data_IF_000308518205
#
_entry.id   IF_000308518205
#
_cell.length_a   1.000
_cell.length_b   1.000
_cell.length_c   1.000
_cell.angle_alpha   90.00
_cell.angle_beta   90.00
_cell.angle_gamma   90.00
#
_symmetry.space_group_name_H-M   'P 1'
#
loop_
_entity.id
_entity.type
_entity.pdbx_description
1 polymer ?
#
# COMPACT_ATOMS: atom_id res chain seq x y z
N UNK A 1 -20.71 -0.10 11.51
CA UNK A 1 -20.37 1.44 12.25
C UNK A 1 -19.90 1.01 13.20
N UNK A 2 -19.85 -0.02 14.80
CA UNK A 2 -19.46 0.15 15.43
C UNK A 2 -17.56 -0.22 15.50
N UNK A 3 -17.29 -0.93 14.56
CA UNK A 3 -15.78 -1.27 14.38
C UNK A 3 -14.77 -0.15 13.76
N UNK A 4 -15.73 0.78 13.92
CA UNK A 4 -14.51 2.11 12.87
C UNK A 4 -14.67 2.82 14.01
N UNK A 5 -15.30 2.88 14.83
CA UNK A 5 -15.65 3.46 16.37
C UNK A 5 -14.63 3.13 17.36
N UNK A 6 -15.02 1.94 17.48
CA UNK A 6 -14.03 1.20 18.54
C UNK A 6 -12.71 1.15 18.08
N UNK A 7 -12.30 1.29 16.78
CA UNK A 7 -10.48 1.29 16.13
C UNK A 7 -10.31 2.94 16.64
N UNK A 8 -10.81 3.69 16.46
CA UNK A 8 -10.58 5.44 16.23
C UNK A 8 -10.37 5.38 18.16
N UNK A 9 -11.47 4.81 19.30
CA UNK A 9 -11.34 5.10 20.17
C UNK A 9 -10.02 4.47 20.95
N UNK A 10 -9.67 3.17 20.70
CA UNK A 10 -8.38 2.08 21.12
C UNK A 10 -7.32 3.05 20.30
N UNK A 11 -7.28 3.63 19.04
CA UNK A 11 -6.53 4.22 18.92
C UNK A 11 -6.11 5.72 19.61
N UNK A 12 -6.70 6.36 19.70
CA UNK A 12 -6.84 7.28 20.54
C UNK A 12 -6.23 7.16 22.03
N UNK A 13 -6.37 5.92 22.92
CA UNK A 13 -6.28 5.96 23.83
C UNK A 13 -4.43 4.96 24.16
N UNK A 14 -4.22 4.38 22.31
CA UNK A 14 -2.79 3.90 22.55
C UNK A 14 -1.63 4.54 21.63
N UNK A 15 -2.40 5.85 21.50
CA UNK A 15 -1.12 7.31 20.84
C UNK A 15 -0.37 7.30 21.89
N UNK A 16 0.94 6.95 21.67
CA UNK A 16 2.00 7.07 22.28
C UNK A 16 3.03 8.26 21.44
N UNK A 17 2.62 8.62 20.38
CA UNK A 17 3.48 10.02 19.79
C UNK A 17 3.35 11.25 20.63
N UNK A 18 4.35 11.92 20.68
CA UNK A 18 4.72 12.84 21.36
C UNK A 18 4.82 13.90 20.50
N UNK A 19 4.97 14.16 18.94
CA UNK A 19 4.69 14.68 17.89
C UNK A 19 3.62 15.76 18.20
N UNK A 20 3.76 16.75 16.78
CA UNK A 20 2.84 17.72 16.61
C UNK A 20 1.52 16.77 15.94
N UNK A 21 0.25 17.39 16.18
CA UNK A 21 -0.78 16.71 15.93
C UNK A 21 -1.13 15.74 14.21
N UNK A 22 -1.00 14.41 14.13
CA UNK A 22 -0.52 13.99 12.68
C UNK A 22 -2.42 13.74 11.77
N UNK A 23 -2.17 14.41 10.96
CA UNK A 23 -3.73 13.90 9.86
C UNK A 23 -3.78 12.89 9.93
N UNK A 24 -2.65 11.72 9.84
CA UNK A 24 -2.75 10.09 9.33
C UNK A 24 -2.14 9.33 10.31
N UNK A 25 -2.62 8.14 11.12
CA UNK A 25 -2.12 7.26 11.99
C UNK A 25 -1.49 6.24 11.87
N UNK A 26 -0.65 5.11 11.63
CA UNK A 26 0.08 4.56 11.17
C UNK A 26 0.53 3.48 11.99
N UNK A 27 -0.27 2.46 12.51
CA UNK A 27 0.08 1.54 13.24
C UNK A 27 0.57 -0.01 12.46
N UNK A 28 1.92 -0.08 13.27
CA UNK A 28 2.40 -1.20 12.68
C UNK A 28 2.54 -2.22 13.25
N UNK A 29 1.68 -3.70 12.97
CA UNK A 29 2.70 -5.02 13.83
C UNK A 29 3.37 -5.54 12.86
N UNK A 30 4.77 -5.83 13.34
CA UNK A 30 5.69 -6.59 13.04
C UNK A 30 5.73 -8.02 13.13
N UNK A 31 6.11 -9.31 12.37
CA UNK A 31 5.80 -10.47 13.25
C UNK A 31 7.14 -10.55 12.48
N UNK A 32 7.45 -12.05 13.26
CA UNK A 32 9.29 -12.80 12.74
C UNK A 32 9.29 -13.11 11.73
N UNK A 33 9.70 -12.99 10.78
CA UNK A 33 10.06 -13.65 9.44
C UNK A 33 9.97 -15.49 9.64
N UNK A 34 10.82 -15.57 10.48
CA UNK A 34 11.13 -17.32 10.80
C UNK A 34 9.92 -18.05 11.37
N UNK A 35 9.25 -17.35 11.87
CA UNK A 35 7.41 -17.80 12.60
C UNK A 35 6.42 -17.63 11.14
N UNK A 36 7.07 -16.62 10.32
CA UNK A 36 5.95 -16.65 9.23
C UNK A 36 6.44 -16.15 7.95
N UNK A 37 6.17 -16.88 6.68
CA UNK A 37 6.74 -16.68 5.50
C UNK A 37 5.83 -15.85 4.32
N UNK A 38 4.77 -15.89 4.81
CA UNK A 38 3.31 -14.57 4.42
C UNK A 38 2.66 -13.97 5.36
N UNK A 39 2.34 -13.08 5.67
CA UNK A 39 1.45 -11.89 6.13
C UNK A 39 -0.09 -11.90 5.44
N UNK A 40 -0.99 -12.09 6.30
CA UNK A 40 -2.42 -11.43 5.59
C UNK A 40 -2.51 -9.71 5.51
N UNK A 41 -3.28 -9.61 4.76
CA UNK A 41 -3.56 -8.45 4.35
C UNK A 41 -3.91 -7.38 5.44
N UNK A 42 -2.92 -5.97 5.12
CA UNK A 42 -3.50 -4.71 5.59
C UNK A 42 -4.37 -4.59 5.42
N UNK A 43 -4.94 -3.75 6.87
CA UNK A 43 -5.82 -2.89 6.32
C UNK A 43 -5.57 -0.97 6.83
N UNK A 44 -6.00 -0.48 5.31
CA UNK A 44 -6.31 1.17 5.48
C UNK A 44 -7.76 1.61 5.72
N UNK A 45 -8.18 2.50 6.63
CA UNK A 45 -9.39 3.21 6.67
C UNK A 45 -9.32 4.64 6.16
N UNK A 46 -10.14 4.88 5.21
CA UNK A 46 -10.27 6.52 4.82
C UNK A 46 -11.07 6.80 5.60
N UNK A 47 -12.26 6.76 6.11
CA UNK A 47 -13.19 7.33 6.81
C UNK A 47 -12.30 8.27 9.04
N UNK A 48 -11.18 7.52 8.90
CA UNK A 48 -10.29 7.69 9.78
C UNK A 48 -9.07 8.45 10.03
N UNK A 49 -8.19 8.32 9.14
CA UNK A 49 -7.32 8.61 8.82
C UNK A 49 -6.45 7.54 9.50
N UNK A 50 -6.20 6.51 10.08
CA UNK A 50 -5.87 5.19 10.24
C UNK A 50 -5.50 4.08 9.42
N UNK A 51 -4.58 3.53 9.34
CA UNK A 51 -4.16 1.92 8.81
C UNK A 51 -3.31 1.78 9.75
N UNK A 52 -3.66 0.09 9.56
CA UNK A 52 -2.64 -0.86 10.01
C UNK A 52 -1.98 -2.07 9.43
N UNK A 53 -0.61 -1.75 9.46
CA UNK A 53 -0.01 -2.52 8.35
C UNK A 53 0.62 -3.73 8.89
N UNK A 54 0.31 -4.87 8.61
CA UNK A 54 1.56 -5.94 9.27
C UNK A 54 2.35 -6.34 8.15
N UNK A 55 3.79 -6.17 9.05
CA UNK A 55 5.04 -6.29 8.27
C UNK A 55 6.01 -7.18 9.09
N UNK A 56 6.99 -6.97 8.10
CA UNK A 56 8.36 -8.32 8.89
C UNK A 56 9.36 -8.19 9.80
N UNK A 57 9.23 -8.29 10.68
CA UNK A 57 10.52 -7.50 11.81
C UNK A 57 12.05 -7.79 11.43
N UNK A 58 12.10 -7.47 10.42
CA UNK A 58 13.77 -8.00 9.71
C UNK A 58 13.86 -7.00 8.73
N UNK A 59 15.34 -6.59 8.64
CA UNK A 59 16.11 -6.04 8.05
C UNK A 59 16.12 -6.17 7.05
N UNK A 60 15.61 -7.17 6.02
CA UNK A 60 16.21 -7.50 4.37
C UNK A 60 14.75 -7.00 4.15
N UNK A 61 13.87 -6.95 4.50
CA UNK A 61 12.34 -6.92 4.31
C UNK A 61 11.60 -5.52 4.70
N UNK A 62 12.67 -4.29 5.19
CA UNK A 62 12.25 -3.50 5.42
C UNK A 62 11.73 -2.54 4.30
N UNK A 63 12.36 -2.70 3.43
CA UNK A 63 12.20 -1.67 2.04
C UNK A 63 11.01 -2.43 1.34
N UNK A 64 11.00 -3.78 1.16
CA UNK A 64 9.36 -3.80 0.99
C UNK A 64 8.13 -4.00 2.09
N UNK A 65 8.45 -3.95 3.68
CA UNK A 65 7.81 -2.93 4.17
C UNK A 65 7.18 -1.63 3.67
N UNK A 66 8.02 -0.58 3.61
CA UNK A 66 7.90 0.50 3.04
C UNK A 66 6.54 0.93 2.00
N UNK A 67 7.00 -0.06 0.60
CA UNK A 67 5.67 -0.26 -0.36
C UNK A 67 4.36 -0.52 0.58
N UNK A 68 3.93 -1.24 1.24
CA UNK A 68 3.03 -1.88 1.64
C UNK A 68 2.46 -0.73 2.61
N UNK A 69 3.14 -0.19 3.62
CA UNK A 69 2.96 1.03 4.59
C UNK A 69 2.42 2.19 3.27
N UNK A 70 3.37 2.54 2.54
CA UNK A 70 2.87 3.71 1.85
C UNK A 70 1.92 3.29 0.99
N UNK A 71 1.37 2.26 0.18
CA UNK A 71 -0.10 1.94 -0.15
C UNK A 71 -1.08 1.87 0.84
N UNK A 72 -1.05 1.74 1.88
CA UNK A 72 -2.01 1.76 2.71
C UNK A 72 -2.36 3.27 3.31
N UNK A 73 -1.08 4.56 3.76
CA UNK A 73 -1.38 5.55 3.43
C UNK A 73 -2.25 6.15 2.86
N UNK A 74 -1.89 5.63 1.72
CA UNK A 74 -2.44 6.16 -0.08
C UNK A 74 -4.08 5.97 0.32
N UNK A 75 -4.44 4.95 0.75
CA UNK A 75 -5.92 4.93 1.08
C UNK A 75 -6.54 5.78 1.93
N UNK A 76 -5.67 5.85 3.22
CA UNK A 76 -6.42 7.22 4.08
C UNK A 76 -6.58 8.59 3.48
N UNK A 77 -5.50 8.59 1.99
CA UNK A 77 -5.90 10.10 1.19
C UNK A 77 -7.11 9.58 -0.29
N UNK A 78 -7.63 8.25 0.30
CA UNK A 78 -8.87 8.36 -0.74
C UNK A 78 -8.54 7.47 -1.77
N UNK A 79 -7.27 7.07 -2.05
CA UNK A 79 -6.71 6.57 -3.48
C UNK A 79 -7.21 5.09 -2.88
N UNK A 80 -8.14 4.40 -4.62
CA UNK A 80 -8.32 2.61 -4.62
C UNK A 80 -7.32 1.95 -4.95
N UNK A 81 -7.26 0.23 -5.10
CA UNK A 81 -6.53 -0.49 -5.62
C UNK A 81 -6.56 -0.35 -6.96
N UNK A 82 -5.60 -0.63 -7.56
CA UNK A 82 -5.65 -0.57 -8.99
C UNK A 82 -5.03 -1.67 -9.46
N UNK A 83 -5.14 -3.32 -8.40
CA UNK A 83 -5.29 -4.63 -9.11
C UNK A 83 -6.14 -5.38 -8.72
N UNK A 84 -6.91 -6.72 -9.22
CA UNK A 84 -7.72 -7.47 -8.84
C UNK A 84 -7.79 -8.21 -7.70
N UNK A 85 -8.42 -8.30 -6.69
CA UNK A 85 -8.35 -8.68 -5.55
C UNK A 85 -7.95 -10.21 -5.52
N UNK A 86 -8.50 -11.27 -6.50
CA UNK A 86 -8.65 -12.82 -6.09
C UNK A 86 -7.01 -12.79 -6.63
N UNK A 87 -7.00 -12.04 -7.99
CA UNK A 87 -5.13 -12.54 -8.85
C UNK A 87 -4.21 -11.81 -8.46
N UNK A 88 -4.32 -10.88 -7.99
CA UNK A 88 -3.31 -10.04 -7.29
C UNK A 88 -2.40 -9.30 -8.37
N UNK A 89 -3.12 -9.42 -9.88
CA UNK A 89 -2.66 -8.64 -10.99
C UNK A 89 -3.18 -7.37 -11.25
N UNK A 90 -1.95 -6.33 -11.53
CA UNK A 90 -2.66 -4.70 -12.12
C UNK A 90 -3.85 -4.56 -13.16
N UNK A 91 -4.58 -4.12 -13.21
CA UNK A 91 -5.75 -3.76 -13.89
C UNK A 91 -4.65 -3.06 -14.98
N UNK A 92 -5.15 -3.50 -16.18
CA UNK A 92 -4.20 -2.33 -17.19
C UNK A 92 -5.82 -1.49 -17.78
N UNK A 93 -5.34 -0.26 -18.09
CA UNK A 93 -4.01 0.55 -17.85
C UNK A 93 -3.55 0.98 -16.13
N UNK A 94 -4.73 1.33 -15.23
CA UNK A 94 -4.66 2.30 -14.55
C UNK A 94 -3.85 1.79 -13.46
N UNK A 95 -3.34 0.68 -12.99
CA UNK A 95 -2.55 -0.51 -12.34
C UNK A 95 -1.36 -0.68 -13.15
N UNK A 96 -1.05 -0.24 -14.32
CA UNK A 96 0.42 0.00 -14.92
C UNK A 96 1.43 1.13 -14.84
N UNK A 97 2.45 1.02 -14.18
CA UNK A 97 3.40 2.15 -13.93
C UNK A 97 3.67 2.83 -15.25
N UNK A 98 3.90 2.32 -16.46
CA UNK A 98 3.99 3.09 -18.13
C UNK A 98 3.14 2.40 -18.91
N UNK A 99 1.88 2.93 -18.69
CA UNK A 99 0.67 1.93 -19.52
C UNK A 99 1.03 2.21 -21.24
N UNK A 100 1.89 3.57 -21.64
CA UNK A 100 2.54 3.26 -22.86
C UNK A 100 4.06 2.55 -23.60
N UNK A 101 4.37 1.90 -22.34
CA UNK A 101 5.80 1.38 -22.72
C UNK A 101 5.45 0.37 -23.96
N UNK A 102 6.91 -0.02 -24.55
CA UNK A 102 6.87 -0.15 -26.02
C UNK A 102 8.20 -1.47 -25.41
N UNK A 103 8.45 -2.80 -25.92
CA UNK A 103 7.12 -3.56 -25.34
C UNK A 103 6.43 -3.16 -23.93
N UNK A 104 4.96 -3.74 -23.76
CA UNK A 104 4.32 -3.45 -23.02
C UNK A 104 5.17 -3.81 -21.58
N UNK A 105 5.19 -5.46 -21.64
CA UNK A 105 5.91 -6.43 -20.81
C UNK A 105 7.03 -6.74 -21.18
N UNK A 106 8.40 -7.04 -19.88
CA UNK A 106 7.78 -6.56 -18.56
C UNK A 106 7.71 -5.41 -17.89
N UNK A 107 6.81 -4.73 -17.06
CA UNK A 107 7.19 -3.03 -16.33
C UNK A 107 8.27 -3.02 -15.68
N UNK A 108 8.85 -1.95 -15.41
CA UNK A 108 10.13 -1.43 -15.15
C UNK A 108 9.48 -1.47 -13.49
N UNK A 109 8.66 -0.63 -13.06
CA UNK A 109 8.12 -0.13 -11.78
C UNK A 109 6.79 -0.82 -11.86
N UNK A 110 6.22 -0.83 -10.50
CA UNK A 110 4.86 -0.93 -10.08
C UNK A 110 4.53 0.11 -9.95
N UNK A 111 2.85 0.40 -10.53
CA UNK A 111 1.85 1.67 -9.87
C UNK A 111 1.62 1.48 -8.62
N UNK A 112 1.85 2.44 -7.16
CA UNK A 112 2.04 1.94 -5.86
C UNK A 112 0.27 1.16 -5.75
N UNK A 113 -0.66 1.99 -5.96
CA UNK A 113 -1.84 1.35 -5.70
C UNK A 113 -2.18 0.33 -6.55
N UNK A 114 -1.62 -0.36 -7.99
CA UNK A 114 -1.36 -1.54 -8.63
C UNK A 114 -0.53 -2.79 -7.85
N UNK A 115 0.19 -2.31 -6.82
CA UNK A 115 0.87 -3.63 -5.67
C UNK A 115 1.94 -4.08 -6.25
N UNK A 116 2.01 -4.32 -7.96
CA UNK A 116 2.84 -5.44 -8.26
C UNK A 116 3.42 -4.70 -9.35
N UNK A 117 4.57 -5.45 -9.93
CA UNK A 117 5.18 -5.09 -10.90
C UNK A 117 4.80 -6.10 -11.90
N UNK A 118 4.02 -5.55 -12.88
CA UNK A 118 3.68 -6.98 -14.21
C UNK A 118 4.85 -7.11 -14.86
N UNK A 119 4.80 -8.15 -14.67
CA UNK A 119 6.51 -9.03 -15.84
C UNK A 119 5.45 -10.10 -16.77
N UNK A 120 4.23 -10.45 -16.47
CA UNK A 120 3.85 -10.93 -17.93
C UNK A 120 2.27 -10.49 -17.68
N UNK A 121 1.12 -11.87 -18.92
CA UNK A 121 -0.06 -11.29 -18.00
C UNK A 121 -0.51 -12.06 -16.98
N UNK A 122 0.09 -12.75 -16.59
CA UNK A 122 -0.63 -13.59 -15.25
C UNK A 122 0.63 -13.84 -14.18
N UNK A 123 1.40 -12.93 -14.22
CA UNK A 123 3.05 -12.72 -13.33
C UNK A 123 3.28 -11.63 -13.21
N UNK A 124 3.46 -11.49 -11.75
CA UNK A 124 3.18 -10.05 -11.54
C UNK A 124 4.49 -10.45 -10.09
N UNK A 125 5.46 -9.13 -9.83
CA UNK A 125 6.34 -9.23 -8.12
C UNK A 125 6.19 -8.20 -7.63
N UNK A 126 5.79 -8.28 -6.07
CA UNK A 126 6.10 -7.02 -5.34
C UNK A 126 7.53 -6.53 -5.61
N UNK A 127 7.57 -4.99 -5.13
CA UNK A 127 8.47 -4.12 -5.84
C UNK A 127 9.11 -4.48 -4.48
N UNK A 128 10.78 -4.79 -4.71
CA UNK A 128 11.94 -4.44 -3.54
C UNK A 128 12.12 -3.65 -2.78
N UNK A 129 11.23 -1.94 -3.22
CA UNK A 129 11.82 -1.00 -2.46
C UNK A 129 10.69 0.54 -2.99
N UNK A 130 10.34 1.39 -2.37
CA UNK A 130 9.34 2.36 -3.01
C UNK A 130 10.13 3.01 -4.31
N UNK A 131 11.61 2.62 -4.19
CA UNK A 131 12.33 3.19 -5.89
C UNK A 131 11.97 2.36 -7.13
N UNK A 132 11.59 1.37 -6.65
CA UNK A 132 10.45 0.56 -7.67
C UNK A 132 9.27 0.80 -8.14
N UNK A 133 8.37 2.03 -7.39
CA UNK A 133 7.44 2.21 -7.74
C UNK A 133 6.73 3.93 -7.73
N UNK A 134 5.83 3.81 -8.63
CA UNK A 134 5.54 5.11 -8.86
C UNK A 134 3.51 5.43 -8.92
N UNK A 135 3.46 6.69 -8.57
CA UNK A 135 2.04 7.06 -8.35
C UNK A 135 1.46 7.31 -10.15
N UNK A 136 0.49 6.48 -10.54
CA UNK A 136 -0.24 6.41 -11.69
C UNK A 136 -1.12 7.97 -11.91
N UNK A 137 -1.52 8.21 -12.71
CA UNK A 137 -2.24 9.76 -12.76
C UNK A 137 -3.26 9.56 -12.11
N UNK A 138 -4.14 8.70 -12.11
CA UNK A 138 -5.44 8.47 -11.38
C UNK A 138 -5.19 8.50 -9.98
N UNK A 139 -4.22 7.56 -9.38
CA UNK A 139 -3.80 7.74 -7.93
C UNK A 139 -3.44 8.93 -7.16
N UNK A 140 -2.81 9.72 -8.27
CA UNK A 140 -2.75 11.30 -8.28
C UNK A 140 -3.74 12.37 -8.51
N UNK A 141 -4.91 12.05 -8.74
CA UNK A 141 -5.89 12.69 -8.51
C UNK A 141 -6.43 12.08 -7.52
N UNK A 142 -6.62 10.54 -7.53
CA UNK A 142 -7.59 10.65 -6.14
C UNK A 142 -7.10 11.41 -4.88
N UNK A 143 -5.45 11.52 -4.96
CA UNK A 143 -4.81 11.99 -3.74
C UNK A 143 -4.66 13.84 -3.46
N UNK A 144 -5.27 14.17 -4.91
CA UNK A 144 -5.68 15.79 -5.62
C UNK A 144 -4.03 15.91 -5.48
N UNK A 145 -2.96 15.32 -5.94
CA UNK A 145 -1.78 15.89 -6.57
C UNK A 145 -2.22 16.14 -7.91
N UNK A 146 -3.00 16.08 -8.54
CA UNK A 146 -3.69 16.65 -9.98
C UNK A 146 -4.74 16.90 -10.05
N UNK A 147 -5.25 18.00 -10.85
CA UNK A 147 -6.75 18.53 -10.87
C UNK A 147 -7.14 17.90 -11.81
#
# INVERSE_FOLDING_TARGET
MWWSLRLRYWAWKNDTYQGPLTNIQVFVLYYDPEAYSRLDHSLGLKEGHLCLVKAFASRQQTEGNNVIIAHEILHTLGATDKYNLQTLQPFYPEGYADPAQKPLLPQKYAEIMGRAIPLSESESKIPDSLAYTLIGPQTAREINWLK
#
